data_IF_041709726286
#
_entry.id   IF_041709726286
#
_cell.length_a   1.000
_cell.length_b   1.000
_cell.length_c   1.000
_cell.angle_alpha   90.00
_cell.angle_beta   90.00
_cell.angle_gamma   90.00
#
_symmetry.space_group_name_H-M   'P 1'
#
loop_
_entity.id
_entity.type
_entity.pdbx_description
1 polymer ?
#
# COMPACT_ATOMS: atom_id res chain seq x y z
N UNK A 1 7.05 -20.29 51.80
CA UNK A 1 6.63 -19.13 52.48
C UNK A 1 5.35 -18.97 50.94
N UNK A 2 4.07 -18.99 51.24
CA UNK A 2 2.94 -19.23 50.53
C UNK A 2 2.88 -17.67 50.14
N UNK A 3 2.57 -17.09 48.43
CA UNK A 3 2.33 -16.66 47.59
C UNK A 3 0.77 -16.20 47.71
N UNK A 4 0.14 -14.78 48.24
CA UNK A 4 -1.25 -14.38 48.54
C UNK A 4 -1.31 -13.02 47.67
N UNK A 5 -2.61 -12.70 47.05
CA UNK A 5 -3.12 -11.34 46.10
C UNK A 5 -4.05 -10.99 47.04
N UNK A 6 -3.77 -9.49 47.16
CA UNK A 6 -4.93 -8.41 48.16
C UNK A 6 -5.95 -8.67 47.07
N UNK A 7 -7.01 -8.79 47.43
CA UNK A 7 -8.55 -8.68 46.62
C UNK A 7 -8.99 -7.59 47.36
N UNK A 8 -8.73 -7.09 48.99
CA UNK A 8 -8.97 -5.45 49.51
C UNK A 8 -8.03 -4.83 50.41
N UNK A 9 -7.61 -3.83 49.75
CA UNK A 9 -6.69 -3.06 50.63
C UNK A 9 -6.66 -2.91 52.01
N UNK A 10 -5.84 -2.62 52.88
CA UNK A 10 -5.37 -2.65 53.79
C UNK A 10 -4.63 -1.60 54.40
N UNK A 11 -4.26 -1.43 55.85
CA UNK A 11 -3.00 -0.19 55.74
C UNK A 11 -1.62 -0.76 54.90
N UNK A 12 -1.35 0.02 54.19
CA UNK A 12 0.32 0.05 53.67
C UNK A 12 0.01 -1.15 52.80
N UNK A 13 -1.14 -1.73 52.02
CA UNK A 13 -0.99 -2.54 51.01
C UNK A 13 -2.42 -2.59 49.95
N UNK A 14 -1.92 -2.43 49.01
CA UNK A 14 -2.89 -2.34 47.77
C UNK A 14 -3.34 -3.43 47.46
N UNK A 15 -4.83 -2.99 46.69
CA UNK A 15 -5.58 -4.51 45.88
C UNK A 15 -4.14 -4.40 44.85
N UNK A 16 -4.39 -5.74 44.33
CA UNK A 16 -3.14 -6.38 43.50
C UNK A 16 -2.10 -7.04 43.58
N UNK A 17 -1.69 -6.36 44.98
CA UNK A 17 -0.36 -6.76 45.49
C UNK A 17 -0.12 -7.99 45.94
N UNK A 18 0.68 -8.75 45.37
CA UNK A 18 1.08 -10.21 45.87
C UNK A 18 2.17 -10.04 47.42
N UNK A 19 1.70 -10.47 48.33
CA UNK A 19 2.33 -10.78 49.69
C UNK A 19 2.59 -12.18 49.89
N UNK A 20 4.11 -12.37 50.72
CA UNK A 20 4.51 -13.38 51.13
C UNK A 20 4.51 -13.72 52.48
N UNK A 21 3.82 -14.83 52.68
CA UNK A 21 3.49 -15.09 54.16
C UNK A 21 3.47 -16.55 54.48
N UNK A 22 3.50 -16.81 55.16
CA UNK A 22 3.81 -18.20 56.04
C UNK A 22 2.81 -18.92 56.84
N UNK A 23 2.10 -18.12 56.95
CA UNK A 23 0.92 -18.42 57.80
C UNK A 23 -0.67 -17.01 57.56
N UNK A 24 -1.68 -16.97 57.23
CA UNK A 24 -2.70 -16.49 56.81
C UNK A 24 -3.17 -16.38 58.66
N UNK A 25 -3.52 -15.14 59.22
CA UNK A 25 -4.38 -14.81 60.18
C UNK A 25 -5.84 -15.22 59.65
N UNK A 26 -6.84 -15.03 60.43
CA UNK A 26 -7.99 -15.10 60.03
C UNK A 26 -8.97 -13.69 59.86
N UNK A 27 -7.90 -12.79 60.30
CA UNK A 27 -8.95 -11.82 60.07
C UNK A 27 -7.98 -10.99 58.88
N UNK A 28 -6.73 -11.35 58.20
CA UNK A 28 -6.71 -11.22 56.56
C UNK A 28 -7.45 -12.45 55.65
N UNK A 29 -7.84 -13.56 55.90
CA UNK A 29 -8.48 -14.47 55.25
C UNK A 29 -9.22 -13.98 54.22
N UNK A 30 -9.75 -12.85 54.61
CA UNK A 30 -11.14 -12.38 53.49
C UNK A 30 -10.43 -11.40 52.69
N UNK A 31 -9.39 -10.80 52.78
CA UNK A 31 -8.61 -10.14 52.01
C UNK A 31 -7.67 -10.58 51.09
N UNK A 32 -7.12 -11.56 51.24
CA UNK A 32 -6.38 -12.29 50.51
C UNK A 32 -6.66 -13.63 49.39
N UNK A 33 -6.41 -13.69 48.68
CA UNK A 33 -6.61 -14.88 47.75
C UNK A 33 -5.21 -15.95 47.45
N UNK A 34 -4.86 -17.00 46.89
CA UNK A 34 -3.52 -17.46 47.26
C UNK A 34 -3.59 -17.13 45.83
N UNK A 35 -2.35 -17.19 45.65
CA UNK A 35 -1.70 -16.66 44.14
C UNK A 35 -1.59 -17.79 42.98
N UNK A 36 -1.77 -18.83 43.64
CA UNK A 36 -2.57 -20.34 42.79
C UNK A 36 -4.09 -19.95 41.88
N UNK A 37 -4.66 -19.30 42.93
CA UNK A 37 -5.82 -19.68 42.67
C UNK A 37 -6.64 -18.12 41.66
N UNK A 38 -5.92 -17.31 41.64
CA UNK A 38 -5.79 -15.91 40.73
C UNK A 38 -5.58 -16.63 39.57
N UNK A 39 -6.87 -16.77 38.96
CA UNK A 39 -6.61 -17.16 37.35
C UNK A 39 -5.88 -16.17 36.13
N UNK A 40 -5.09 -16.94 35.56
CA UNK A 40 -4.44 -16.06 34.37
C UNK A 40 -4.82 -14.93 33.50
N UNK A 41 -5.51 -14.34 34.05
CA UNK A 41 -6.60 -12.91 33.71
C UNK A 41 -4.95 -11.52 32.87
N UNK A 42 -4.31 -11.88 33.69
CA UNK A 42 -2.52 -11.01 33.46
C UNK A 42 -2.20 -11.69 32.19
N UNK A 43 -2.45 -13.09 31.94
CA UNK A 43 -1.93 -14.04 31.03
C UNK A 43 -2.93 -13.36 29.30
N UNK A 44 -4.14 -13.50 29.95
CA UNK A 44 -5.34 -13.59 28.72
C UNK A 44 -5.22 -12.24 27.98
N UNK A 45 -4.81 -11.14 28.54
CA UNK A 45 -5.21 -9.64 28.25
C UNK A 45 -3.60 -9.40 27.78
N UNK A 46 -2.57 -10.44 28.19
CA UNK A 46 -1.41 -10.15 27.19
C UNK A 46 -1.19 -10.82 25.58
N UNK A 47 -2.18 -11.97 25.72
CA UNK A 47 -2.34 -13.02 24.46
C UNK A 47 -3.19 -12.68 23.37
N UNK A 48 -4.31 -11.75 24.17
CA UNK A 48 -5.16 -11.13 23.34
C UNK A 48 -4.46 -9.83 22.37
N UNK A 49 -3.28 -9.23 23.66
CA UNK A 49 -2.61 -8.28 22.99
C UNK A 49 -1.54 -8.12 21.59
N UNK A 50 -1.08 -9.74 21.75
CA UNK A 50 -0.48 -10.42 21.14
C UNK A 50 -1.01 -10.81 19.59
N UNK A 51 -2.03 -11.05 19.91
CA UNK A 51 -2.58 -11.32 18.81
C UNK A 51 -3.49 -9.99 18.02
N UNK A 52 -3.79 -9.36 18.44
CA UNK A 52 -3.70 -8.04 17.98
C UNK A 52 -3.33 -7.45 16.96
N UNK A 53 -1.63 -7.24 17.89
CA UNK A 53 -0.18 -7.04 17.33
C UNK A 53 -0.45 -7.83 15.96
N UNK A 54 -0.31 -9.58 15.86
CA UNK A 54 -0.22 -10.01 14.68
C UNK A 54 -1.58 -9.95 13.62
N UNK A 55 -2.75 -9.52 14.15
CA UNK A 55 -3.51 -8.90 13.34
C UNK A 55 -2.84 -7.62 12.58
N UNK A 56 -2.67 -7.06 13.18
CA UNK A 56 -2.63 -5.42 12.91
C UNK A 56 -0.98 -5.45 11.76
N UNK A 57 -0.27 -6.37 11.85
CA UNK A 57 1.09 -6.66 11.09
C UNK A 57 0.49 -7.23 10.03
N UNK A 58 -0.39 -8.37 10.01
CA UNK A 58 -1.07 -9.21 8.86
C UNK A 58 -1.91 -7.87 7.81
N UNK A 59 -2.26 -7.54 8.39
CA UNK A 59 -3.36 -6.48 8.00
C UNK A 59 -2.52 -4.52 7.08
N UNK A 60 -1.15 -4.80 7.98
CA UNK A 60 -0.12 -4.04 7.15
C UNK A 60 0.65 -4.77 5.95
N UNK A 61 0.77 -5.71 5.89
CA UNK A 61 1.34 -6.22 4.87
C UNK A 61 0.84 -7.03 3.71
N UNK A 62 -0.82 -7.15 3.74
CA UNK A 62 -1.83 -7.01 3.34
C UNK A 62 -1.90 -6.06 2.26
N UNK A 63 -2.34 -5.00 2.94
CA UNK A 63 -1.51 -2.91 2.26
C UNK A 63 -0.77 -3.16 1.23
N UNK A 64 0.09 -3.22 2.03
CA UNK A 64 1.36 -2.58 1.55
C UNK A 64 1.45 -3.54 0.57
N UNK A 65 1.27 -4.99 -0.16
CA UNK A 65 1.14 -5.79 -1.05
C UNK A 65 0.33 -5.41 -2.13
N UNK A 66 -0.78 -4.85 -1.77
CA UNK A 66 -2.02 -4.45 -2.77
C UNK A 66 -1.79 -2.93 -3.37
N UNK A 67 -0.92 -2.14 -2.10
CA UNK A 67 -0.30 -0.81 -2.95
C UNK A 67 1.03 -1.27 -3.92
N UNK A 68 1.41 -1.83 -3.72
CA UNK A 68 2.60 -2.34 -4.32
C UNK A 68 1.97 -3.05 -6.10
N UNK A 69 1.32 -3.70 -5.80
CA UNK A 69 0.49 -4.23 -7.20
C UNK A 69 -0.54 -2.96 -7.84
N UNK A 70 -1.05 -2.36 -7.77
CA UNK A 70 -1.76 -1.51 -7.57
C UNK A 70 -1.11 -0.41 -8.68
N UNK A 71 0.40 0.66 -7.75
CA UNK A 71 1.44 1.34 -8.30
C UNK A 71 2.02 0.36 -9.80
N UNK A 72 1.95 -0.98 -9.45
CA UNK A 72 2.85 -1.53 -10.49
C UNK A 72 1.87 -1.74 -12.11
N UNK A 73 0.42 -2.25 -11.31
CA UNK A 73 -0.91 -1.89 -12.79
C UNK A 73 -0.50 -0.43 -13.16
N UNK A 74 -0.86 0.99 -12.33
CA UNK A 74 -0.90 1.84 -12.85
C UNK A 74 0.18 2.59 -13.72
N UNK A 75 1.53 1.78 -13.21
CA UNK A 75 2.42 1.96 -14.19
C UNK A 75 2.46 1.44 -15.62
N UNK A 76 1.96 0.15 -15.36
CA UNK A 76 1.82 -0.47 -16.92
C UNK A 76 0.68 -0.31 -17.92
N UNK A 77 -0.01 0.48 -17.51
CA UNK A 77 -1.40 1.20 -17.82
C UNK A 77 -0.99 2.11 -18.60
N UNK A 78 0.15 2.83 -17.57
CA UNK A 78 -0.11 4.45 -18.20
C UNK A 78 1.05 4.38 -18.85
N UNK A 79 2.54 3.25 -19.16
CA UNK A 79 3.12 3.23 -20.50
C UNK A 79 2.55 2.64 -21.63
N UNK A 80 1.58 1.77 -21.53
CA UNK A 80 0.74 1.19 -22.18
C UNK A 80 -0.06 2.33 -22.93
N UNK A 81 -0.30 3.39 -22.21
CA UNK A 81 -1.25 4.14 -23.07
C UNK A 81 -0.47 5.11 -23.60
N UNK A 82 0.51 5.73 -22.75
CA UNK A 82 2.10 6.52 -23.74
C UNK A 82 2.41 5.48 -24.84
N UNK A 83 2.58 4.82 -24.66
CA UNK A 83 2.62 3.80 -26.23
C UNK A 83 1.95 4.02 -27.28
N UNK A 84 0.32 3.75 -27.00
CA UNK A 84 -0.53 4.17 -27.90
C UNK A 84 -0.24 4.97 -28.34
N UNK A 85 -0.74 6.32 -27.54
CA UNK A 85 -0.91 7.51 -28.09
C UNK A 85 0.66 7.86 -29.21
N UNK A 86 1.89 7.48 -29.13
CA UNK A 86 2.92 7.62 -29.68
C UNK A 86 3.04 6.58 -31.06
N UNK A 87 2.20 5.77 -30.93
CA UNK A 87 1.79 4.73 -31.94
C UNK A 87 1.31 5.54 -32.89
N UNK A 88 -0.18 6.19 -32.72
CA UNK A 88 -1.41 7.16 -32.74
C UNK A 88 -0.82 8.43 -34.06
N UNK A 89 0.20 8.59 -32.88
CA UNK A 89 0.35 9.95 -33.57
C UNK A 89 1.48 9.58 -34.74
N UNK A 90 2.11 8.63 -34.79
CA UNK A 90 3.38 8.52 -35.58
C UNK A 90 2.70 7.93 -36.95
N UNK A 91 1.75 7.26 -37.13
CA UNK A 91 0.69 6.27 -38.00
C UNK A 91 -0.20 7.82 -38.45
N UNK A 92 -0.31 8.37 -37.48
CA UNK A 92 -1.06 9.69 -38.71
C UNK A 92 0.24 10.76 -39.03
N UNK A 93 0.88 10.87 -38.77
CA UNK A 93 1.51 12.52 -39.18
C UNK A 93 2.45 11.14 -40.58
N UNK A 94 2.77 10.04 -40.52
CA UNK A 94 3.02 9.41 -41.56
C UNK A 94 1.80 9.40 -43.06
N UNK A 95 0.26 9.27 -42.56
CA UNK A 95 -0.82 9.54 -43.34
C UNK A 95 -0.65 10.81 -43.95
N UNK A 96 -0.35 11.91 -42.73
CA UNK A 96 -0.55 13.42 -43.42
C UNK A 96 0.82 13.68 -44.54
N UNK A 97 1.62 12.66 -44.34
CA UNK A 97 3.12 12.93 -45.31
C UNK A 97 2.80 12.19 -46.51
N UNK A 98 2.20 10.82 -46.46
CA UNK A 98 2.16 9.97 -47.63
C UNK A 98 0.55 10.75 -48.70
N UNK A 99 -0.23 11.65 -48.05
CA UNK A 99 -1.04 12.34 -48.45
C UNK A 99 -0.61 13.70 -49.19
N UNK A 100 0.25 14.01 -48.17
CA UNK A 100 0.42 15.73 -49.06
C UNK A 100 1.84 15.39 -49.96
N UNK A 101 2.30 14.08 -50.16
CA UNK A 101 3.40 13.96 -51.59
C UNK A 101 2.42 13.02 -52.55
N UNK A 102 1.13 12.97 -52.24
CA UNK A 102 0.28 12.20 -53.86
C UNK A 102 -0.20 13.41 -53.95
N UNK A 103 -0.77 14.57 -53.33
CA UNK A 103 -1.47 15.81 -54.11
C UNK A 103 0.27 16.75 -54.36
N UNK A 104 1.03 16.76 -54.11
CA UNK A 104 2.11 17.12 -54.43
C UNK A 104 2.45 16.50 -56.21
N UNK A 105 2.39 14.98 -55.85
CA UNK A 105 2.25 14.61 -57.50
C UNK A 105 1.26 14.57 -58.72
N UNK A 106 0.24 14.87 -58.27
CA UNK A 106 -0.43 14.98 -59.01
C UNK A 106 -0.92 16.51 -59.31
N UNK A 107 -0.35 17.77 -58.65
CA UNK A 107 0.12 19.33 -58.94
C UNK A 107 1.06 19.36 -59.93
N UNK A 108 2.15 17.95 -59.99
CA UNK A 108 3.13 18.09 -60.76
C UNK A 108 2.76 17.81 -62.23
N UNK A 109 1.56 17.66 -62.83
CA UNK A 109 1.73 17.80 -64.38
C UNK A 109 2.89 18.23 -65.17
N UNK A 110 4.04 17.52 -65.33
CA UNK A 110 4.79 18.19 -66.65
C UNK A 110 4.59 18.55 -67.20
N UNK A 111 5.16 20.17 -67.06
CA UNK A 111 5.08 21.20 -67.92
C UNK A 111 5.68 20.89 -68.84
N UNK A 112 5.37 20.46 -70.09
CA UNK A 112 6.29 20.47 -71.69
C UNK A 112 6.08 21.81 -71.89
N UNK A 113 7.50 21.80 -71.95
CA UNK A 113 8.41 23.58 -72.80
C UNK A 113 8.05 24.72 -72.23
N UNK A 114 8.39 25.09 -71.26
CA UNK A 114 8.49 26.90 -70.54
C UNK A 114 9.59 27.01 -71.49
N UNK A 115 10.57 26.37 -72.55
CA UNK A 115 11.87 26.53 -72.59
C UNK A 115 12.00 27.07 -73.80
N UNK A 116 11.30 26.86 -75.38
CA UNK A 116 11.05 27.23 -76.22
C UNK A 116 11.08 28.43 -76.84
N UNK A 117 10.78 29.45 -76.73
CA UNK A 117 10.03 30.63 -77.19
C UNK A 117 10.89 32.19 -77.22
N UNK A 118 11.71 31.36 -76.84
CA UNK A 118 12.94 33.17 -76.42
C UNK A 118 14.34 33.02 -77.57
N UNK A 119 14.30 32.86 -78.68
CA UNK A 119 15.15 32.84 -79.76
C UNK A 119 14.51 32.99 -81.02
N UNK A 120 13.99 33.79 -81.43
CA UNK A 120 14.62 34.78 -82.87
C UNK A 120 14.05 36.04 -82.97
N UNK A 121 14.47 37.09 -82.80
CA UNK A 121 14.11 38.84 -84.08
C UNK A 121 15.70 39.09 -84.04
N UNK A 122 15.87 38.92 -84.94
CA UNK A 122 16.99 39.53 -85.56
C UNK A 122 16.78 39.62 -87.27
#
# INVERSE_FOLDING_TARGET
>A
MAKYQVVRAWHGVAVGQVVEMEKVHPSLKANVIPLTQVAPASNEAGDLLKQAQAEIDAMRERAQSELAQRVEEAKQEAQAEADRIISEATAEAERIKQDAQQKAEELTPATPDAGSKQTKAK
#
